data_IF_456690787026
#
_entry.id   IF_456690787026
#
_cell.length_a   1.000
_cell.length_b   1.000
_cell.length_c   1.000
_cell.angle_alpha   90.00
_cell.angle_beta   90.00
_cell.angle_gamma   90.00
#
_symmetry.space_group_name_H-M   'P 1'
#
loop_
_entity.id
_entity.type
_entity.pdbx_description
1 polymer ?
#
# COMPACT_ATOMS: atom_id res chain seq x y z
N UNK A 1 -11.72 -12.23 10.58
CA UNK A 1 -10.59 -11.08 10.35
C UNK A 1 -11.39 -10.24 9.75
N UNK A 2 -11.03 -8.84 10.41
CA UNK A 2 -11.67 -7.20 9.60
C UNK A 2 -10.90 -7.17 8.26
N UNK A 3 -11.13 -6.35 7.22
CA UNK A 3 -10.95 -6.45 6.31
C UNK A 3 -10.95 -5.23 5.18
N UNK A 4 -9.71 -4.16 4.82
CA UNK A 4 -10.10 -3.24 4.28
C UNK A 4 -9.93 -2.75 3.16
N UNK A 5 -10.29 -2.03 2.11
CA UNK A 5 -9.96 -1.71 0.71
C UNK A 5 -8.71 -0.81 0.83
N UNK A 6 -7.73 -1.28 -0.34
CA UNK A 6 -6.67 -1.03 -0.34
C UNK A 6 -6.48 -1.15 -1.87
N UNK A 7 -5.56 0.50 -2.32
CA UNK A 7 -4.94 0.39 -3.78
C UNK A 7 -3.56 -0.93 -3.16
N UNK A 8 -2.88 -1.49 -3.99
CA UNK A 8 -1.60 -2.42 -3.92
C UNK A 8 -1.12 -3.19 -5.36
N UNK A 9 0.35 -3.17 -4.87
CA UNK A 9 0.57 -3.76 -6.07
C UNK A 9 1.15 -5.25 -5.40
N UNK A 10 1.40 -6.37 -6.73
CA UNK A 10 1.90 -8.21 -6.62
C UNK A 10 3.02 -7.94 -7.27
N UNK A 11 3.51 -7.27 -8.29
CA UNK A 11 4.79 -6.80 -9.12
C UNK A 11 4.78 -5.26 -9.33
N UNK A 12 6.55 -5.34 -9.73
CA UNK A 12 6.52 -3.79 -10.03
C UNK A 12 6.19 -3.72 -11.69
N UNK A 13 5.52 -2.05 -11.94
CA UNK A 13 5.19 -2.11 -12.82
C UNK A 13 4.27 -0.53 -13.04
N UNK A 14 4.20 -0.23 -14.32
CA UNK A 14 3.24 1.03 -14.91
C UNK A 14 1.27 1.14 -13.97
N UNK A 15 0.79 2.18 -14.14
CA UNK A 15 -0.14 2.27 -13.24
C UNK A 15 -1.74 1.23 -13.17
N UNK A 16 -1.24 0.28 -14.22
CA UNK A 16 -2.16 -1.09 -14.92
C UNK A 16 -2.08 -2.03 -13.60
N UNK A 17 -0.51 -2.22 -13.34
CA UNK A 17 -0.40 -3.32 -12.26
C UNK A 17 -0.74 -3.15 -10.90
N UNK A 18 -1.38 -1.55 -10.52
CA UNK A 18 -1.93 -1.66 -9.37
C UNK A 18 -3.29 -2.43 -9.00
N UNK A 19 -3.28 -2.89 -8.17
CA UNK A 19 -4.98 -3.48 -8.05
C UNK A 19 -5.69 -2.85 -6.75
N UNK A 20 -7.01 -2.54 -7.22
CA UNK A 20 -8.08 -2.53 -5.86
C UNK A 20 -8.53 -3.69 -5.18
N UNK A 21 -8.09 -3.97 -3.99
CA UNK A 21 -8.58 -4.66 -3.51
C UNK A 21 -9.02 -4.92 -2.03
N UNK A 22 -9.08 -6.14 -1.40
CA UNK A 22 -9.21 -6.39 0.05
C UNK A 22 -8.06 -6.73 1.17
N UNK A 23 -7.37 -6.24 1.65
CA UNK A 23 -6.64 -6.32 2.47
C UNK A 23 -6.71 -6.41 4.21
N UNK A 24 -6.48 -7.27 4.37
CA UNK A 24 -6.43 -7.52 6.47
C UNK A 24 -5.76 -6.02 6.88
N UNK A 25 -7.02 -5.54 8.16
CA UNK A 25 -6.67 -4.32 8.56
C UNK A 25 -5.47 -4.91 9.86
N UNK A 26 -4.61 -4.29 9.73
CA UNK A 26 -3.26 -4.54 10.79
C UNK A 26 -3.55 -4.31 12.30
N UNK A 27 -3.20 -5.02 12.72
CA UNK A 27 -3.26 -4.49 14.45
C UNK A 27 -2.43 -3.58 15.10
N UNK A 28 -2.07 -2.37 15.39
CA UNK A 28 -1.07 -1.67 15.67
C UNK A 28 -0.20 -2.02 17.15
N UNK A 29 0.62 -2.00 17.22
CA UNK A 29 1.81 -2.45 17.76
C UNK A 29 2.10 -1.40 19.45
N UNK A 30 2.70 -1.33 20.30
CA UNK A 30 2.20 -0.46 21.48
C UNK A 30 2.50 0.95 21.43
N UNK A 31 3.42 0.98 20.81
CA UNK A 31 4.00 2.38 20.38
C UNK A 31 2.81 3.37 18.69
N UNK A 32 2.20 2.27 17.87
CA UNK A 32 1.56 2.22 17.02
C UNK A 32 0.03 3.01 16.91
N UNK A 33 -0.65 3.59 15.89
CA UNK A 33 -1.85 4.18 15.77
C UNK A 33 -2.43 3.47 14.56
N UNK A 34 -3.64 3.01 14.70
CA UNK A 34 -4.56 2.62 13.61
C UNK A 34 -5.27 4.09 13.24
N UNK A 35 -4.74 4.42 11.88
CA UNK A 35 -5.40 5.93 11.49
C UNK A 35 -6.40 5.87 10.45
N UNK A 36 -7.89 5.57 10.40
CA UNK A 36 -8.52 5.31 9.39
C UNK A 36 -8.11 6.98 8.07
N UNK A 37 -8.19 6.64 6.85
CA UNK A 37 -7.86 7.28 6.15
C UNK A 37 -9.40 7.89 5.60
N UNK A 38 -9.18 9.32 5.35
CA UNK A 38 -10.65 9.97 4.34
C UNK A 38 -9.90 9.90 3.32
N UNK A 39 -8.75 10.36 2.56
CA UNK A 39 -8.27 10.85 1.76
C UNK A 39 -6.86 10.73 1.79
N UNK A 40 -5.74 10.18 1.09
CA UNK A 40 -4.56 10.26 0.53
C UNK A 40 -4.18 10.88 -0.80
N UNK A 41 -2.49 11.75 -0.32
CA UNK A 41 -2.08 12.29 -1.03
C UNK A 41 -1.91 11.88 -2.65
N UNK A 42 -1.19 12.05 -3.52
CA UNK A 42 -0.91 11.81 -4.81
C UNK A 42 0.56 12.22 -4.82
N UNK A 43 1.72 11.58 -4.13
CA UNK A 43 2.92 11.83 -4.21
C UNK A 43 3.67 11.22 -5.24
N UNK A 44 4.56 12.01 -5.94
CA UNK A 44 5.38 11.27 -7.04
C UNK A 44 6.45 10.47 -6.74
N UNK A 45 6.70 9.80 -5.44
CA UNK A 45 7.73 9.35 -5.19
C UNK A 45 6.92 7.68 -5.36
N UNK A 46 5.54 7.65 -4.89
CA UNK A 46 4.71 6.48 -5.59
C UNK A 46 4.97 5.79 -6.94
N UNK A 47 5.42 6.52 -7.86
CA UNK A 47 5.11 6.12 -8.70
C UNK A 47 6.30 5.91 -8.82
N UNK A 48 7.54 6.28 -8.39
CA UNK A 48 9.35 5.76 -8.57
C UNK A 48 9.55 4.68 -8.12
N UNK A 49 8.47 4.42 -6.67
CA UNK A 49 8.45 3.05 -6.34
C UNK A 49 7.51 2.12 -6.54
N UNK A 50 6.86 2.32 -7.78
CA UNK A 50 6.07 1.14 -8.32
C UNK A 50 7.19 0.47 -9.78
N UNK A 51 8.35 1.28 -10.24
CA UNK A 51 8.84 0.65 -11.19
C UNK A 51 10.32 0.10 -10.84
N UNK A 52 11.09 0.58 -9.53
CA UNK A 52 11.96 -0.06 -8.93
C UNK A 52 11.95 -0.25 -7.29
N UNK A 53 13.06 -1.33 -6.73
CA UNK A 53 13.18 -1.69 -5.47
C UNK A 53 13.60 -1.01 -4.68
N UNK A 54 13.55 0.83 -4.63
CA UNK A 54 13.76 1.44 -3.80
C UNK A 54 13.98 1.42 -2.29
N UNK A 55 13.34 0.26 -2.02
CA UNK A 55 13.62 -0.56 -0.53
C UNK A 55 13.37 -1.91 -0.57
N UNK A 56 13.53 -2.73 0.16
CA UNK A 56 13.05 -4.11 0.39
C UNK A 56 11.64 -4.08 0.65
N UNK A 57 10.56 -3.76 -0.13
CA UNK A 57 9.35 -3.91 0.40
C UNK A 57 9.04 -5.42 -0.57
N UNK A 58 8.31 -6.31 0.74
CA UNK A 58 7.78 -7.66 0.23
C UNK A 58 6.43 -7.55 0.00
N UNK A 59 5.87 -8.06 -1.38
CA UNK A 59 4.62 -7.99 -2.21
C UNK A 59 3.84 -8.30 -1.22
N UNK A 60 2.55 -8.70 -1.18
CA UNK A 60 2.02 -7.14 -1.44
C UNK A 60 2.62 -5.60 -0.58
N UNK A 61 2.08 -4.98 -1.47
CA UNK A 61 2.65 -3.26 -0.91
C UNK A 61 1.17 -2.03 -0.78
N UNK A 62 1.00 -2.15 -0.18
CA UNK A 62 -0.09 -1.25 -0.56
C UNK A 62 0.75 0.37 -0.39
N UNK A 63 -0.51 0.97 -1.29
CA UNK A 63 -0.08 2.26 -1.00
C UNK A 63 -0.68 3.54 -0.05
#
# INVERSE_FOLDING_TARGET
MKMQKAWFYEEYGPKEVRKLGNLPIPSPLHNQLLVQFHAADLNPIYSKRSFRPISPSKFPVSV
#
